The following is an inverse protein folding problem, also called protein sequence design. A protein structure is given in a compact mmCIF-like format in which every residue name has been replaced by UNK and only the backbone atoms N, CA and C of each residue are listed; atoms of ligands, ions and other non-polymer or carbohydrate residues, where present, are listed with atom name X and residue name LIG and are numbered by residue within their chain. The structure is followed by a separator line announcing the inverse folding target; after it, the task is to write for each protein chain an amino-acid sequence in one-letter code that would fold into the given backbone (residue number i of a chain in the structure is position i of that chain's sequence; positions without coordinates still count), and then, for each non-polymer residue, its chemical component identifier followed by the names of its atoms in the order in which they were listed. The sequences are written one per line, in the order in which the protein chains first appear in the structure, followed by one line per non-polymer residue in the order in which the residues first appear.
data_IF_159548084850
#
_entry.id   IF_159548084850
#
_cell.length_a   1.000
_cell.length_b   1.000
_cell.length_c   1.000
_cell.angle_alpha   90.00
_cell.angle_beta   90.00
_cell.angle_gamma   90.00
#
_symmetry.space_group_name_H-M   'P 1'
#
loop_
_entity.id
_entity.type
_entity.pdbx_description
1 polymer ?
#
# COMPACT_ATOMS: atom_id res chain seq x y z
N UNK A 1 16.37 -8.56 18.20
CA UNK A 1 16.70 -7.51 17.80
C UNK A 1 16.23 -6.06 17.94
N UNK A 2 15.15 -6.38 16.79
CA UNK A 2 13.90 -5.22 15.70
C UNK A 2 12.99 -5.16 17.53
N UNK A 3 12.55 -5.95 17.78
CA UNK A 3 11.14 -5.82 18.67
C UNK A 3 11.92 -5.38 20.12
N UNK A 4 13.56 -5.35 20.67
CA UNK A 4 14.17 -4.43 21.86
C UNK A 4 14.16 -3.41 21.48
N UNK A 5 14.75 -2.97 20.21
CA UNK A 5 14.90 -1.42 19.78
C UNK A 5 13.71 -0.89 20.04
N UNK A 6 12.51 -1.69 18.94
CA UNK A 6 11.06 -1.03 19.15
C UNK A 6 10.76 -0.56 20.74
N UNK A 7 11.17 -1.80 21.64
CA UNK A 7 10.36 -0.98 23.21
C UNK A 7 11.77 -0.48 23.99
N UNK A 8 12.50 0.11 23.48
CA UNK A 8 13.31 1.38 23.76
C UNK A 8 13.04 2.50 22.89
N UNK A 9 12.74 2.65 21.83
CA UNK A 9 11.95 3.28 21.27
C UNK A 9 10.64 3.76 22.13
N UNK A 10 9.47 3.27 22.05
CA UNK A 10 8.16 3.35 22.98
C UNK A 10 8.67 4.42 24.27
N UNK A 11 9.84 3.85 24.90
CA UNK A 11 9.95 4.21 26.50
C UNK A 11 10.46 5.78 25.94
N UNK A 12 11.78 5.86 25.11
CA UNK A 12 12.17 7.43 24.82
C UNK A 12 11.52 8.08 23.74
N UNK A 13 10.50 7.52 23.12
CA UNK A 13 9.82 8.71 22.32
C UNK A 13 7.95 9.30 23.46
N UNK A 14 8.11 8.37 24.64
CA UNK A 14 6.78 8.38 25.22
C UNK A 14 5.99 9.73 25.39
N UNK A 15 6.70 10.87 25.09
CA UNK A 15 6.73 12.15 25.33
C UNK A 15 6.43 13.18 24.08
N UNK A 16 7.38 12.11 23.20
CA UNK A 16 7.30 13.01 21.75
C UNK A 16 6.30 13.54 21.38
N UNK A 17 5.80 14.38 20.74
CA UNK A 17 4.66 14.98 19.63
C UNK A 17 4.36 14.03 18.55
N UNK A 18 3.38 13.59 18.99
CA UNK A 18 2.57 13.13 17.44
C UNK A 18 2.98 13.83 16.68
N UNK A 19 3.80 13.13 15.61
CA UNK A 19 3.74 13.96 13.75
C UNK A 19 3.73 12.81 13.07
N UNK A 20 2.96 13.06 12.04
CA UNK A 20 2.86 11.84 10.82
C UNK A 20 3.85 11.89 10.14
N UNK A 21 4.64 12.96 10.05
CA UNK A 21 5.98 13.06 9.27
C UNK A 21 7.44 12.78 10.44
N UNK A 22 6.59 12.54 11.83
CA UNK A 22 8.66 11.63 12.52
C UNK A 22 7.67 10.56 13.14
N UNK A 23 8.85 9.57 13.16
CA UNK A 23 8.58 8.73 14.03
C UNK A 23 8.38 9.09 15.63
N UNK A 24 7.42 8.53 16.40
CA UNK A 24 6.60 8.38 18.03
C UNK A 24 6.27 7.34 18.45
N UNK A 25 6.31 7.52 19.39
CA UNK A 25 6.16 6.09 20.36
C UNK A 25 4.93 5.82 19.81
N UNK A 26 3.70 6.04 18.85
CA UNK A 26 2.62 5.27 18.25
C UNK A 26 3.06 4.33 16.99
N UNK A 27 3.67 4.82 16.43
CA UNK A 27 4.96 4.98 15.31
C UNK A 27 5.56 3.52 15.66
N UNK A 28 6.48 3.77 17.12
CA UNK A 28 6.90 1.85 17.06
C UNK A 28 6.02 0.91 17.63
N UNK A 29 4.73 1.50 18.37
CA UNK A 29 3.83 0.39 18.79
C UNK A 29 3.22 0.13 17.29
N UNK A 30 2.73 0.66 16.53
CA UNK A 30 2.39 -0.22 15.57
C UNK A 30 3.38 -0.75 14.56
N UNK A 31 4.64 -0.71 14.21
CA UNK A 31 5.48 -1.52 14.07
C UNK A 31 5.69 -2.69 15.00
N UNK A 32 6.10 -2.80 16.07
CA UNK A 32 6.09 -3.56 16.65
C UNK A 32 5.36 -4.89 16.80
N UNK A 33 3.72 -4.52 16.47
CA UNK A 33 2.97 -5.38 15.93
C UNK A 33 3.17 -5.66 14.63
N UNK A 34 3.22 -5.21 13.73
CA UNK A 34 3.23 -5.57 12.77
C UNK A 34 4.44 -6.83 12.36
N UNK A 35 5.60 -6.44 13.08
CA UNK A 35 7.29 -7.20 13.14
C UNK A 35 6.42 -8.73 13.84
N UNK A 36 5.78 -8.45 14.66
CA UNK A 36 5.17 -9.81 15.64
C UNK A 36 4.13 -9.97 14.66
N UNK A 37 3.28 -9.95 13.93
CA UNK A 37 2.55 -10.38 13.87
C UNK A 37 3.21 -11.39 12.26
N UNK A 38 4.57 -10.46 11.70
CA UNK A 38 4.91 -11.42 10.32
C UNK A 38 5.68 -12.34 10.83
N UNK A 39 6.47 -12.20 12.24
CA UNK A 39 7.13 -13.07 12.85
C UNK A 39 6.52 -14.43 13.18
N UNK A 40 5.10 -14.57 13.78
CA UNK A 40 4.44 -15.62 13.88
C UNK A 40 3.70 -16.14 12.85
N UNK A 41 3.55 -15.71 11.65
CA UNK A 41 2.87 -16.00 9.79
C UNK A 41 3.83 -17.47 10.00
N UNK A 42 3.03 -18.63 9.14
CA UNK A 42 3.36 -19.74 8.85
C UNK A 42 5.12 -19.96 7.92
N UNK A 43 5.14 -18.71 7.13
CA UNK A 43 6.06 -18.23 6.65
C UNK A 43 7.56 -18.85 7.50
N UNK A 44 7.50 -18.19 9.04
CA UNK A 44 8.84 -18.09 9.70
C UNK A 44 8.77 -19.34 10.81
N UNK A 45 7.88 -20.14 10.91
CA UNK A 45 7.36 -21.34 11.61
C UNK A 45 7.94 -22.58 10.84
N UNK A 46 9.18 -23.24 11.17
CA UNK A 46 9.53 -24.55 10.69
C UNK A 46 9.47 -25.64 10.25
N UNK A 47 7.76 -25.59 11.25
CA UNK A 47 7.02 -26.72 11.26
C UNK A 47 6.25 -26.83 10.16
N UNK A 48 5.95 -26.07 9.83
CA UNK A 48 4.76 -25.43 8.49
C UNK A 48 5.67 -25.82 7.63
N UNK A 49 6.62 -25.36 7.29
CA UNK A 49 7.57 -24.71 6.37
C UNK A 49 8.00 -26.50 5.74
N UNK A 50 8.34 -27.43 6.70
CA UNK A 50 9.01 -28.67 6.63
C UNK A 50 8.42 -29.35 5.57
N UNK A 51 7.66 -29.21 4.86
CA UNK A 51 7.59 -29.71 3.19
C UNK A 51 7.97 -29.09 2.20
N UNK A 52 8.46 -28.11 2.51
CA UNK A 52 9.27 -26.85 1.18
C UNK A 52 10.52 -27.21 1.16
N UNK A 53 10.57 -28.19 0.10
CA UNK A 53 12.43 -28.27 -0.34
C UNK A 53 12.84 -27.40 0.10
N UNK A 54 12.66 -26.48 -1.03
CA UNK A 54 13.73 -25.02 -0.61
C UNK A 54 14.40 -24.43 0.76
N UNK A 55 13.24 -24.74 1.76
CA UNK A 55 13.14 -24.13 2.97
C UNK A 55 13.59 -25.13 3.86
N UNK A 56 13.34 -26.69 3.59
CA UNK A 56 13.97 -27.44 4.44
C UNK A 56 15.31 -28.08 3.84
N UNK A 57 15.76 -27.66 2.78
CA UNK A 57 17.06 -28.26 2.43
C UNK A 57 18.17 -27.20 2.79
N UNK A 58 17.53 -25.83 3.34
CA UNK A 58 18.50 -24.50 3.80
C UNK A 58 19.55 -24.85 4.71
N UNK A 59 20.94 -25.00 4.87
CA UNK A 59 21.20 -24.93 5.65
C UNK A 59 21.31 -23.93 7.16
N UNK A 60 21.54 -23.19 6.91
CA UNK A 60 21.31 -21.92 7.73
C UNK A 60 19.99 -21.66 8.27
N UNK A 61 18.76 -22.33 9.07
CA UNK A 61 17.41 -22.44 9.02
C UNK A 61 17.40 -20.65 9.76
N UNK A 62 18.15 -20.22 10.84
CA UNK A 62 17.98 -19.47 11.72
C UNK A 62 18.10 -18.29 11.21
N UNK A 63 18.60 -18.33 9.70
CA UNK A 63 18.50 -17.11 8.85
C UNK A 63 17.08 -16.34 8.18
N UNK A 64 16.26 -18.07 8.24
CA UNK A 64 15.18 -17.69 7.69
C UNK A 64 13.98 -18.25 7.94
N UNK A 65 13.91 -18.14 9.71
CA UNK A 65 13.15 -18.95 10.39
C UNK A 65 13.11 -18.99 11.68
N UNK A 66 12.63 -19.38 12.70
CA UNK A 66 12.87 -19.49 14.52
C UNK A 66 13.32 -21.28 14.40
N UNK A 67 14.24 -21.49 14.68
CA UNK A 67 14.50 -22.78 14.92
C UNK A 67 14.01 -23.80 15.80
N UNK A 68 13.54 -22.88 16.66
CA UNK A 68 12.69 -23.61 18.48
C UNK A 68 11.65 -22.44 18.84
N UNK A 69 10.88 -22.89 19.70
CA UNK A 69 9.90 -22.36 20.26
C UNK A 69 8.29 -22.46 19.88
N UNK A 70 7.47 -22.01 20.41
CA UNK A 70 5.87 -22.19 19.76
C UNK A 70 5.20 -21.51 19.07
N UNK A 71 4.93 -21.68 17.82
CA UNK A 71 4.03 -20.43 16.79
C UNK A 71 2.64 -19.90 18.13
N UNK A 72 2.72 -20.77 19.01
CA UNK A 72 1.30 -19.98 19.55
C UNK A 72 1.72 -18.95 20.34
N UNK A 73 3.26 -19.34 20.71
CA UNK A 73 3.82 -18.17 21.93
C UNK A 73 4.15 -16.85 21.16
N UNK A 74 4.40 -17.02 19.83
CA UNK A 74 4.66 -15.85 19.05
C UNK A 74 3.58 -15.18 18.40
N UNK A 75 2.39 -16.37 18.07
CA UNK A 75 0.93 -15.34 18.00
C UNK A 75 0.43 -14.73 19.28
N UNK A 76 0.64 -14.94 20.52
CA UNK A 76 0.16 -14.55 21.82
C UNK A 76 0.88 -13.07 21.86
N UNK A 77 2.22 -13.07 21.70
CA UNK A 77 3.15 -11.99 21.75
C UNK A 77 2.57 -10.93 20.86
N UNK A 78 2.44 -11.37 19.41
CA UNK A 78 1.82 -10.33 18.57
C UNK A 78 0.34 -9.83 18.55
N UNK A 79 -0.70 -10.67 19.41
CA UNK A 79 -1.82 -10.26 19.99
C UNK A 79 -1.61 -9.36 20.62
N UNK A 80 -0.64 -9.32 21.92
CA UNK A 80 -0.60 -8.54 22.86
C UNK A 80 0.32 -7.70 22.53
N UNK A 81 1.03 -7.12 21.51
CA UNK A 81 1.91 -6.35 20.98
C UNK A 81 0.48 -4.85 20.02
N UNK A 82 -0.32 -6.24 19.39
CA UNK A 82 -1.07 -5.26 18.63
C UNK A 82 -3.03 -4.32 19.52
N UNK A 83 -2.40 -5.40 20.96
CA UNK A 83 -3.60 -4.62 22.03
C UNK A 83 -3.14 -3.37 22.44
N UNK A 84 -2.00 -3.39 22.37
CA UNK A 84 -0.94 -2.45 23.90
C UNK A 84 -0.78 -1.18 21.90
N UNK A 85 -0.76 -1.53 20.94
CA UNK A 85 -0.85 -0.62 19.77
C UNK A 85 -2.81 0.38 19.86
N UNK A 86 -3.43 -0.69 19.79
CA UNK A 86 -4.98 -0.55 19.84
C UNK A 86 -5.40 0.53 21.29
N UNK A 87 -4.93 0.01 22.07
CA UNK A 87 -4.83 0.84 23.55
C UNK A 87 -4.35 2.29 23.53
N UNK A 88 -3.34 2.29 22.42
CA UNK A 88 -2.36 3.47 23.04
C UNK A 88 -2.87 4.44 21.70
N UNK A 89 -3.74 4.43 20.83
CA UNK A 89 -4.63 4.80 19.59
C UNK A 89 -5.73 5.66 19.85
N UNK A 90 -5.20 6.61 20.74
CA UNK A 90 -6.51 7.98 20.81
C UNK A 90 -6.27 8.83 19.53
N UNK A 91 -7.37 9.12 18.90
CA UNK A 91 -7.24 10.43 17.95
C UNK A 91 -7.04 9.54 16.53
N UNK A 92 -6.85 8.53 16.12
CA UNK A 92 -6.60 7.31 15.57
C UNK A 92 -7.34 6.39 15.29
N UNK A 93 -8.76 6.40 13.77
CA UNK A 93 -9.64 5.50 13.62
C UNK A 93 -9.80 5.10 12.43
N UNK A 94 -10.67 4.16 11.98
CA UNK A 94 -10.56 3.74 10.83
C UNK A 94 -11.85 3.78 10.45
N UNK A 95 -12.12 5.71 10.09
CA UNK A 95 -13.39 6.38 10.23
C UNK A 95 -14.20 6.57 8.79
N UNK A 96 -14.63 5.27 8.08
CA UNK A 96 -15.54 6.11 7.39
C UNK A 96 -17.21 4.82 7.97
N UNK A 97 -18.50 6.61 7.56
CA UNK A 97 -19.29 6.24 7.95
C UNK A 97 -19.35 4.99 6.97
N UNK A 98 -20.56 3.84 6.97
CA UNK A 98 -21.29 3.12 5.71
C UNK A 98 -21.30 4.19 4.02
N UNK A 99 -20.81 4.13 3.67
CA UNK A 99 -20.93 4.67 1.97
C UNK A 99 -22.65 5.04 1.89
N UNK A 100 -22.97 5.41 1.21
CA UNK A 100 -24.54 5.70 0.93
C UNK A 100 -24.48 5.00 -0.86
N UNK A 101 -23.57 5.18 -1.46
CA UNK A 101 -23.51 5.24 -2.68
C UNK A 101 -22.09 4.11 -3.06
N UNK A 102 -22.14 3.47 -4.19
CA UNK A 102 -20.56 3.09 -4.93
C UNK A 102 -19.78 4.26 -5.32
N UNK A 103 -20.36 5.50 -5.49
CA UNK A 103 -19.22 6.57 -5.82
C UNK A 103 -18.56 7.01 -4.53
N UNK A 104 -19.87 7.10 -3.72
CA UNK A 104 -18.91 7.53 -2.26
C UNK A 104 -18.28 6.34 -1.46
N UNK A 105 -18.50 5.24 -1.66
CA UNK A 105 -16.81 4.10 -1.02
C UNK A 105 -16.17 4.45 -2.36
N UNK A 106 -16.15 4.81 -3.28
CA UNK A 106 -15.04 5.11 -4.37
C UNK A 106 -14.08 6.44 -3.35
N UNK A 107 -15.07 7.29 -3.55
CA UNK A 107 -14.36 8.20 -2.97
C UNK A 107 -13.46 8.48 -1.48
N UNK A 108 -14.16 8.15 -0.70
CA UNK A 108 -13.96 7.62 0.74
C UNK A 108 -12.83 6.95 0.28
N UNK A 109 -12.61 5.90 -0.83
CA UNK A 109 -11.35 5.07 -0.64
C UNK A 109 -9.91 6.17 -1.30
N UNK A 110 -10.53 6.72 -2.21
CA UNK A 110 -9.44 7.80 -2.71
C UNK A 110 -9.21 8.64 -1.59
N UNK A 111 -9.58 9.42 -0.78
CA UNK A 111 -9.42 10.40 0.09
C UNK A 111 -8.29 9.92 1.42
N UNK A 112 -8.52 8.85 1.38
CA UNK A 112 -7.17 7.92 2.57
C UNK A 112 -6.34 8.45 1.96
N UNK A 113 -5.35 8.70 0.83
CA UNK A 113 -4.65 8.83 -0.06
C UNK A 113 -4.47 10.56 -0.50
N UNK A 114 -5.08 11.29 -0.66
CA UNK A 114 -5.35 12.71 -0.86
C UNK A 114 -5.44 13.52 0.30
N UNK A 115 -6.22 12.99 1.29
CA UNK A 115 -6.01 14.03 3.00
C UNK A 115 -4.75 14.75 3.49
N UNK A 116 -3.41 13.39 3.28
CA UNK A 116 -2.10 13.74 4.04
C UNK A 116 -2.57 13.40 5.27
N UNK A 117 -2.05 14.58 6.11
CA UNK A 117 -1.94 14.76 7.34
C UNK A 117 -3.05 14.57 8.02
N UNK A 118 -4.20 15.25 7.15
CA UNK A 118 -5.55 15.35 7.89
C UNK A 118 -6.66 13.54 7.89
N UNK A 119 -6.01 12.66 7.48
CA UNK A 119 -6.41 11.36 7.32
C UNK A 119 -6.35 10.90 8.55
N UNK A 120 -7.14 10.55 9.36
CA UNK A 120 -7.10 9.67 10.67
C UNK A 120 -6.49 8.14 10.94
N UNK A 121 -6.35 7.50 9.68
CA UNK A 121 -5.40 6.57 9.53
C UNK A 121 -4.10 6.33 9.66
N UNK A 122 -4.04 7.32 9.03
CA UNK A 122 -2.49 7.57 8.94
C UNK A 122 -1.78 8.34 9.86
N UNK A 123 -1.04 7.24 10.44
CA UNK A 123 -0.10 7.49 11.39
C UNK A 123 1.07 7.51 11.06
N UNK A 124 1.88 7.46 10.37
CA UNK A 124 3.16 7.57 10.18
C UNK A 124 3.62 7.70 8.44
N UNK A 125 4.21 8.18 7.78
CA UNK A 125 5.00 7.81 6.39
C UNK A 125 5.84 9.19 5.94
N UNK A 126 6.51 9.18 5.13
CA UNK A 126 7.17 10.30 3.85
C UNK A 126 5.72 11.35 3.41
N UNK A 127 6.04 12.43 3.96
CA UNK A 127 5.43 13.32 3.33
C UNK A 127 5.78 13.86 2.07
N UNK A 128 5.10 13.93 0.82
CA UNK A 128 5.80 14.40 -0.19
C UNK A 128 5.35 15.52 -0.61
N UNK A 129 6.40 16.93 -0.97
CA UNK A 129 5.82 18.65 -0.98
C UNK A 129 5.71 18.38 -2.35
N UNK A 130 4.29 19.37 -2.66
CA UNK A 130 4.59 19.50 -3.72
C UNK A 130 5.63 20.29 -5.21
N UNK A 131 6.53 19.83 -5.36
CA UNK A 131 7.91 20.58 -6.42
C UNK A 131 6.91 20.56 -7.60
N UNK A 132 7.59 21.01 -8.30
CA UNK A 132 6.78 20.68 -9.67
C UNK A 132 8.10 20.20 -10.20
N UNK A 133 7.91 19.50 -11.30
CA UNK A 133 8.84 18.85 -12.41
C UNK A 133 10.08 19.71 -12.31
N UNK A 134 11.11 18.64 -12.14
CA UNK A 134 12.49 18.49 -12.03
C UNK A 134 13.21 19.35 -11.00
N UNK A 135 12.61 20.29 -10.35
CA UNK A 135 13.17 21.37 -9.01
C UNK A 135 14.07 20.81 -7.80
N UNK A 136 14.21 19.67 -8.07
CA UNK A 136 15.42 19.42 -6.65
C UNK A 136 16.78 18.15 -7.19
N UNK A 137 17.59 18.19 -7.29
CA UNK A 137 18.85 17.05 -7.02
C UNK A 137 19.08 16.93 -5.52
N UNK A 138 18.81 15.79 -4.93
CA UNK A 138 19.19 15.36 -3.70
C UNK A 138 20.48 15.12 -3.60
N UNK A 139 21.41 15.94 -2.36
CA UNK A 139 22.68 15.40 -2.13
C UNK A 139 22.92 13.92 -2.46
N UNK A 140 23.65 13.28 -3.66
CA UNK A 140 23.56 11.90 -3.71
C UNK A 140 23.06 11.07 -4.24
N UNK A 141 21.32 11.81 -5.17
CA UNK A 141 20.67 11.06 -6.17
C UNK A 141 21.00 11.61 -7.40
N UNK A 142 20.34 10.90 -8.18
CA UNK A 142 19.96 11.13 -9.84
C UNK A 142 19.35 12.53 -9.96
N UNK A 143 18.68 12.85 -9.19
CA UNK A 143 17.94 14.19 -9.41
C UNK A 143 16.48 13.78 -9.75
N UNK A 144 16.40 12.89 -10.14
CA UNK A 144 14.52 12.44 -10.81
C UNK A 144 13.87 11.24 -9.92
N UNK A 145 14.64 11.05 -8.87
CA UNK A 145 13.58 10.06 -8.30
C UNK A 145 12.91 10.33 -7.31
N UNK A 146 12.52 11.45 -6.93
CA UNK A 146 12.21 12.02 -5.78
C UNK A 146 10.96 13.24 -5.19
N UNK A 147 10.40 13.54 -6.43
CA UNK A 147 9.14 14.41 -6.16
C UNK A 147 8.26 14.01 -6.46
N UNK A 148 6.92 14.63 -5.84
CA UNK A 148 5.22 14.00 -6.53
C UNK A 148 5.09 13.92 -7.86
N UNK A 149 5.52 15.08 -8.68
CA UNK A 149 5.73 15.11 -10.40
C UNK A 149 6.18 13.63 -11.14
N UNK A 150 7.53 12.92 -10.15
CA UNK A 150 7.78 11.86 -10.24
C UNK A 150 7.00 10.52 -10.15
N UNK A 151 6.90 10.32 -9.26
CA UNK A 151 5.33 9.53 -8.70
C UNK A 151 4.43 9.32 -9.76
N UNK A 152 3.50 10.45 -10.64
CA UNK A 152 3.01 10.49 -11.56
C UNK A 152 3.31 10.08 -12.71
N UNK A 153 5.02 10.53 -13.02
CA UNK A 153 5.21 10.16 -13.99
C UNK A 153 5.87 8.18 -14.24
N UNK A 154 6.20 7.61 -13.39
CA UNK A 154 6.31 6.50 -12.97
C UNK A 154 4.60 5.19 -13.19
N UNK A 155 3.94 6.41 -12.56
CA UNK A 155 2.59 5.52 -12.38
C UNK A 155 1.32 5.76 -13.32
N UNK A 156 2.02 6.59 -14.39
CA UNK A 156 0.89 7.40 -14.85
C UNK A 156 0.76 6.04 -16.40
N UNK A 157 -0.28 6.91 -17.15
CA UNK A 157 -0.13 6.11 -18.56
C UNK A 157 0.82 6.85 -19.89
N UNK A 158 1.06 5.65 -20.43
CA UNK A 158 2.02 6.55 -21.72
C UNK A 158 0.83 7.15 -22.19
N UNK A 159 1.69 8.16 -23.04
CA UNK A 159 1.04 9.60 -23.95
C UNK A 159 0.39 10.54 -23.04
N UNK A 160 0.81 10.63 -21.63
CA UNK A 160 0.45 11.45 -20.60
C UNK A 160 2.01 11.80 -20.37
N UNK A 161 3.08 11.95 -20.71
CA UNK A 161 4.39 12.09 -20.31
C UNK A 161 4.46 11.28 -18.90
N UNK A 162 4.02 10.26 -18.98
CA UNK A 162 4.58 9.42 -17.89
C UNK A 162 4.50 7.76 -18.67
N UNK A 163 5.07 6.77 -17.67
CA UNK A 163 6.09 5.92 -18.22
C UNK A 163 5.21 4.70 -18.03
N UNK A 164 4.15 4.92 -17.40
CA UNK A 164 3.63 3.32 -16.87
C UNK A 164 4.50 2.32 -16.28
N UNK A 165 5.70 2.71 -15.78
CA UNK A 165 6.47 1.78 -15.33
C UNK A 165 6.28 1.21 -13.94
N UNK A 166 5.22 1.20 -13.02
CA UNK A 166 4.93 0.45 -11.89
C UNK A 166 3.65 0.60 -12.47
N UNK A 167 3.47 -1.08 -13.54
CA UNK A 167 2.07 -1.85 -13.72
C UNK A 167 1.95 -3.05 -12.24
N UNK A 168 0.79 -3.20 -12.03
CA UNK A 168 0.44 -3.89 -11.42
C UNK A 168 0.45 -5.35 -11.65
N UNK A 169 0.31 -6.48 -11.25
CA UNK A 169 0.24 -7.84 -12.14
C UNK A 169 -1.36 -8.40 -12.18
N UNK A 170 -1.40 -9.27 -13.25
CA UNK A 170 -2.64 -9.37 -13.16
C UNK A 170 -3.58 -10.08 -11.80
N UNK A 171 -2.61 -10.83 -11.54
CA UNK A 171 -3.03 -11.72 -9.89
C UNK A 171 -3.46 -10.85 -8.83
N UNK A 172 -2.78 -9.54 -8.99
CA UNK A 172 -3.53 -8.64 -7.80
C UNK A 172 -4.77 -8.02 -8.29
N UNK A 173 -4.87 -7.44 -9.46
CA UNK A 173 -6.28 -7.60 -9.64
C UNK A 173 -7.33 -8.74 -9.67
N UNK A 174 -7.18 -9.62 -10.23
CA UNK A 174 -7.94 -10.86 -9.50
C UNK A 174 -8.15 -11.01 -7.82
N UNK A 175 -7.62 -10.21 -7.45
CA UNK A 175 -7.83 -10.11 -6.20
C UNK A 175 -9.29 -9.19 -5.18
N UNK A 176 -9.46 -8.75 -6.31
CA UNK A 176 -10.43 -7.09 -5.75
C UNK A 176 -11.62 -7.89 -5.96
N UNK A 177 -12.86 -8.14 -5.15
CA UNK A 177 -14.18 -8.62 -5.45
C UNK A 177 -15.10 -8.03 -6.57
N UNK A 178 -15.91 -8.85 -6.55
CA UNK A 178 -17.26 -8.06 -7.77
C UNK A 178 -17.79 -6.60 -6.35
N UNK A 179 -18.73 -6.17 -6.93
CA UNK A 179 -19.49 -5.01 -5.84
C UNK A 179 -20.36 -5.90 -5.29
N UNK A 180 -20.90 -6.90 -5.41
CA UNK A 180 -21.93 -8.02 -4.33
C UNK A 180 -20.53 -8.62 -3.25
N UNK A 181 -19.79 -8.54 -3.15
CA UNK A 181 -18.80 -9.50 -2.38
C UNK A 181 -18.07 -10.84 -2.97
N UNK A 182 -18.43 -10.99 -4.05
CA UNK A 182 -18.28 -12.71 -4.44
C UNK A 182 -16.45 -12.20 -5.09
N UNK A 183 -15.87 -13.28 -4.96
CA UNK A 183 -14.32 -13.07 -5.49
C UNK A 183 -14.34 -13.40 -6.96
N UNK A 184 -13.90 -12.59 -7.67
CA UNK A 184 -13.65 -12.93 -9.34
C UNK A 184 -12.95 -14.19 -9.81
N UNK A 185 -13.41 -14.44 -10.99
CA UNK A 185 -13.41 -15.77 -11.37
C UNK A 185 -12.97 -16.10 -12.90
N UNK A 186 -12.24 -16.48 -13.57
CA UNK A 186 -12.13 -16.57 -14.49
C UNK A 186 -12.71 -17.50 -15.53
N UNK A 187 -13.29 -18.43 -14.42
CA UNK A 187 -13.58 -19.69 -14.96
C UNK A 187 -15.66 -19.77 -15.09
N UNK A 188 -15.46 -18.15 -14.64
CA UNK A 188 -17.08 -17.16 -14.80
C UNK A 188 -16.84 -16.75 -16.18
N UNK A 189 -17.89 -16.79 -17.41
CA UNK A 189 -18.09 -17.16 -18.10
C UNK A 189 -17.98 -15.23 -18.54
N UNK A 190 -18.78 -15.19 -17.74
CA UNK A 190 -19.37 -13.50 -17.53
C UNK A 190 -18.03 -12.33 -16.90
N UNK A 191 -17.49 -12.96 -16.17
CA UNK A 191 -15.92 -12.28 -15.89
C UNK A 191 -15.08 -12.41 -16.81
N UNK A 192 -14.67 -13.27 -17.34
CA UNK A 192 -14.07 -13.27 -18.28
C UNK A 192 -14.14 -12.40 -19.69
N UNK A 193 -15.49 -12.07 -20.11
CA UNK A 193 -15.95 -11.76 -21.34
C UNK A 193 -15.75 -10.26 -20.96
N UNK A 194 -15.91 -9.78 -19.88
CA UNK A 194 -15.82 -8.54 -19.51
C UNK A 194 -15.12 -8.38 -17.44
N UNK A 195 -13.96 -8.48 -17.47
CA UNK A 195 -13.01 -8.64 -16.42
C UNK A 195 -13.42 -6.93 -15.50
N UNK A 196 -13.50 -6.21 -16.08
CA UNK A 196 -13.39 -5.09 -15.43
C UNK A 196 -14.62 -4.32 -15.09
N UNK A 197 -16.13 -4.77 -15.19
CA UNK A 197 -16.96 -4.60 -14.94
C UNK A 197 -17.71 -5.30 -13.68
N UNK A 198 -18.37 -4.26 -13.01
CA UNK A 198 -18.85 -5.08 -11.91
C UNK A 198 -18.32 -5.47 -10.80
N UNK A 199 -16.74 -4.68 -10.72
CA UNK A 199 -15.97 -4.68 -10.02
C UNK A 199 -16.12 -4.05 -7.85
N UNK A 200 -16.07 -4.33 -7.42
CA UNK A 200 -15.56 -3.50 -6.28
C UNK A 200 -14.88 -1.80 -6.20
N UNK A 201 -15.37 -0.76 -5.09
CA UNK A 201 -14.74 0.24 -5.19
C UNK A 201 -13.42 0.65 -5.53
N UNK A 202 -12.95 -0.34 -4.38
CA UNK A 202 -11.71 -0.05 -4.50
C UNK A 202 -10.56 -0.71 -6.25
N UNK A 203 -11.19 -1.30 -6.48
CA UNK A 203 -10.36 -1.67 -8.28
C UNK A 203 -10.95 0.09 -8.98
N UNK A 204 -11.49 0.39 -9.32
CA UNK A 204 -11.40 1.45 -9.87
C UNK A 204 -11.07 2.88 -9.14
N UNK A 205 -10.72 2.51 -8.02
CA UNK A 205 -10.21 3.56 -6.96
C UNK A 205 -8.39 3.64 -7.02
N UNK A 206 -8.31 2.47 -7.43
CA UNK A 206 -6.58 1.69 -7.70
C UNK A 206 -5.75 1.33 -8.58
N UNK A 207 -6.71 0.85 -10.00
CA UNK A 207 -6.23 0.07 -10.46
C UNK A 207 -6.75 1.00 -12.41
N UNK A 208 -5.82 1.80 -13.04
CA UNK A 208 -6.10 1.80 -14.91
C UNK A 208 -5.74 0.65 -15.49
N UNK A 209 -7.31 0.45 -16.42
CA UNK A 209 -7.18 -0.41 -16.95
C UNK A 209 -7.87 0.41 -18.30
N UNK A 210 -7.76 -0.80 -19.58
CA UNK A 210 -8.11 -0.36 -20.99
C UNK A 210 -9.79 0.14 -20.93
N UNK A 211 -9.81 1.20 -21.18
CA UNK A 211 -11.10 1.78 -21.78
C UNK A 211 -11.81 2.61 -20.44
N UNK A 212 -10.79 2.21 -19.28
CA UNK A 212 -11.12 3.05 -17.63
C UNK A 212 -11.27 4.85 -17.99
N UNK A 213 -11.89 5.53 -17.77
CA UNK A 213 -12.19 6.99 -17.70
C UNK A 213 -10.71 7.65 -17.06
N UNK A 214 -10.09 8.50 -17.98
CA UNK A 214 -8.90 9.38 -17.37
C UNK A 214 -8.87 10.83 -17.92
N UNK A 215 -8.43 11.84 -17.01
CA UNK A 215 -8.58 12.91 -17.98
C UNK A 215 -7.70 13.51 -19.06
N UNK A 216 -8.39 14.47 -19.94
CA UNK A 216 -8.27 14.72 -21.20
C UNK A 216 -6.79 15.28 -21.26
N UNK A 217 -6.03 14.83 -22.26
CA UNK A 217 -4.39 15.05 -22.60
C UNK A 217 -4.56 16.66 -22.66
N UNK A 218 -3.86 16.97 -22.03
CA UNK A 218 -3.52 18.81 -22.33
C UNK A 218 -2.99 19.42 -23.64
N UNK A 219 -2.59 20.35 -23.84
CA UNK A 219 -1.61 20.66 -24.70
C UNK A 219 -0.19 20.53 -24.81
N UNK A 220 -0.18 21.07 -23.56
CA UNK A 220 1.28 20.64 -22.47
C UNK A 220 1.79 19.06 -22.70
N UNK A 221 1.54 18.09 -22.29
CA UNK A 221 1.34 17.16 -22.46
C UNK A 221 1.59 16.45 -24.03
N UNK A 222 0.52 16.76 -24.87
CA UNK A 222 0.44 16.38 -26.50
C UNK A 222 1.76 17.28 -26.67
N UNK A 223 2.20 18.15 -26.66
CA UNK A 223 3.84 18.79 -27.20
C UNK A 223 5.12 17.82 -26.76
N UNK A 224 4.63 17.81 -25.42
CA UNK A 224 6.11 16.47 -25.23
C UNK A 224 6.13 15.38 -25.71
N UNK A 225 5.04 14.84 -25.78
CA UNK A 225 5.34 13.13 -26.26
C UNK A 225 4.69 13.50 -27.78
N UNK A 226 4.53 14.62 -28.55
CA UNK A 226 4.41 14.53 -29.77
C UNK A 226 3.12 14.08 -30.29
N UNK A 227 2.14 13.64 -29.80
CA UNK A 227 1.05 13.30 -29.96
C UNK A 227 -0.05 14.23 -30.57
N UNK A 228 -0.69 14.17 -31.51
CA UNK A 228 -1.08 15.48 -32.57
C UNK A 228 -3.12 15.05 -31.86
N UNK A 229 -3.07 14.30 -31.62
CA UNK A 229 -4.96 14.22 -31.03
C UNK A 229 -4.90 13.73 -29.55
N UNK A 230 -6.08 14.83 -29.00
CA UNK A 230 -6.27 14.92 -27.47
C UNK A 230 -7.34 13.90 -27.28
N UNK A 231 -6.81 12.86 -26.75
CA UNK A 231 -7.63 11.46 -26.06
C UNK A 231 -9.27 12.14 -25.57
N UNK A 232 -10.13 11.54 -25.43
CA UNK A 232 -11.66 12.11 -25.33
C UNK A 232 -12.14 11.08 -23.47
N UNK A 233 -10.69 11.27 -22.71
CA UNK A 233 -11.52 11.12 -21.88
C UNK A 233 -11.47 9.52 -21.35
N UNK A 234 -10.87 8.70 -22.17
CA UNK A 234 -10.82 7.32 -21.89
C UNK A 234 -9.24 6.65 -22.20
N UNK A 235 -8.38 5.61 -21.00
CA UNK A 235 -7.54 5.18 -21.22
C UNK A 235 -7.86 4.14 -22.43
N UNK A 236 -7.18 4.25 -23.18
CA UNK A 236 -6.80 2.69 -24.16
C UNK A 236 -5.43 2.53 -24.97
#
# INVERSE_FOLDING_TARGET
QIVSDLDQAISLLADAPQSKARAHALTAHALKSRVLTHAASDLHDPVKNAGVSTISGYGSKDLIGYTGGSQDARWQAAKSASKLFLDATSGYKLDYSAPASFEEAKQNYEDIWLQGDKNQDFIWGRMIEGFGYGSRTYPGGDGWSQGPGMVALYHGPNGYHEWAGTTPTGALADKYSMSDGTAFDWNNPAHAADPYTGREARFYSTLLFDGAPWKVRTSDVTKFDNFNELQTGYYT
#
